data_IF_944134275134
#
_entry.id   IF_944134275134
#
_cell.length_a   1.000
_cell.length_b   1.000
_cell.length_c   1.000
_cell.angle_alpha   90.00
_cell.angle_beta   90.00
_cell.angle_gamma   90.00
#
_symmetry.space_group_name_H-M   'P 1'
#
loop_
_entity.id
_entity.type
_entity.pdbx_description
1 polymer ?
#
# COMPACT_ATOMS: atom_id res chain seq x y z
N UNK A 1 34.99 9.92 -7.06
CA UNK A 1 34.80 10.11 -8.24
C UNK A 1 33.30 9.43 -8.74
N UNK A 2 32.30 9.79 -9.21
CA UNK A 2 31.31 9.31 -9.20
C UNK A 2 31.16 8.82 -10.76
N UNK A 3 30.78 7.55 -11.33
CA UNK A 3 31.16 6.58 -12.50
C UNK A 3 29.56 6.38 -12.97
N UNK A 4 29.09 6.99 -14.20
CA UNK A 4 27.50 6.64 -14.83
C UNK A 4 28.23 5.84 -15.73
N UNK A 5 27.76 4.48 -15.65
CA UNK A 5 27.38 3.24 -16.71
C UNK A 5 26.12 3.11 -17.23
N UNK A 6 25.84 3.12 -18.98
CA UNK A 6 24.46 2.98 -19.60
C UNK A 6 24.28 1.29 -19.28
N UNK A 7 23.42 0.77 -19.27
CA UNK A 7 22.96 -0.16 -19.05
C UNK A 7 22.26 -0.88 -20.98
N UNK A 8 22.74 -1.31 -21.76
CA UNK A 8 21.94 -1.77 -22.69
C UNK A 8 21.91 -3.20 -22.75
N UNK A 9 20.71 -3.73 -23.02
CA UNK A 9 20.10 -4.87 -23.08
C UNK A 9 20.81 -5.85 -21.66
N UNK A 10 21.16 -5.39 -20.74
CA UNK A 10 21.56 -6.08 -19.41
C UNK A 10 23.23 -5.86 -19.31
N UNK A 11 24.00 -5.17 -20.02
CA UNK A 11 25.29 -5.26 -20.19
C UNK A 11 25.54 -3.95 -19.71
N UNK A 12 26.58 -3.43 -19.51
CA UNK A 12 27.14 -1.76 -19.50
C UNK A 12 28.63 -2.33 -19.17
N UNK A 13 29.47 -1.21 -19.41
CA UNK A 13 31.18 -1.40 -19.33
C UNK A 13 31.27 0.10 -18.79
N UNK A 14 32.54 0.01 -18.08
CA UNK A 14 33.03 0.80 -17.48
C UNK A 14 34.72 0.63 -16.32
N UNK A 15 35.45 1.91 -16.79
CA UNK A 15 36.83 1.56 -16.39
C UNK A 15 36.77 1.98 -14.53
N UNK A 16 36.72 1.09 -13.82
CA UNK A 16 36.93 1.73 -12.52
C UNK A 16 38.30 1.21 -11.78
N UNK A 17 39.32 1.80 -11.17
CA UNK A 17 39.41 1.82 -9.91
C UNK A 17 39.78 0.76 -9.02
N UNK A 18 40.28 0.18 -8.14
CA UNK A 18 40.43 -0.27 -7.32
C UNK A 18 39.84 0.19 -5.92
N UNK A 19 38.49 -0.37 -5.25
CA UNK A 19 37.78 0.15 -4.14
C UNK A 19 36.80 0.21 -3.43
N UNK A 20 35.70 0.40 -3.03
CA UNK A 20 34.51 0.02 -2.87
C UNK A 20 33.77 1.50 -3.34
N UNK A 21 32.77 0.98 -4.03
CA UNK A 21 31.82 1.40 -4.75
C UNK A 21 30.17 0.97 -4.32
N UNK A 22 29.49 2.65 -3.76
CA UNK A 22 28.33 2.31 -3.51
C UNK A 22 27.33 2.66 -5.02
N UNK A 23 26.59 1.81 -5.46
CA UNK A 23 25.86 1.10 -6.83
C UNK A 23 24.25 1.88 -6.43
N UNK A 24 23.99 2.60 -7.19
CA UNK A 24 22.68 3.43 -7.35
C UNK A 24 21.84 3.07 -8.93
N UNK A 25 21.08 2.87 -9.11
CA UNK A 25 20.57 2.84 -10.00
C UNK A 25 19.07 3.68 -10.28
N UNK A 26 19.08 4.22 -11.77
CA UNK A 26 17.76 4.87 -12.25
C UNK A 26 17.25 3.95 -13.81
N UNK A 27 16.27 3.05 -13.09
CA UNK A 27 15.87 2.34 -14.51
C UNK A 27 13.96 2.40 -13.92
N UNK A 28 13.51 3.03 -15.29
CA UNK A 28 11.89 3.23 -14.97
C UNK A 28 11.04 1.83 -15.15
N UNK A 29 10.57 2.24 -13.97
CA UNK A 29 9.42 0.56 -13.62
C UNK A 29 9.99 -0.35 -12.61
N UNK A 30 11.16 0.36 -12.12
CA UNK A 30 11.73 -0.65 -11.35
C UNK A 30 11.98 0.30 -9.56
N UNK A 31 12.41 -0.81 -8.76
CA UNK A 31 12.41 -0.66 -7.03
C UNK A 31 14.15 0.07 -6.95
N UNK A 32 14.73 1.29 -7.77
CA UNK A 32 15.55 1.67 -7.60
C UNK A 32 16.51 1.99 -6.54
N UNK A 33 16.36 1.48 -5.06
CA UNK A 33 16.18 1.49 -3.67
C UNK A 33 17.25 -0.04 -3.68
N UNK A 34 16.55 -0.82 -4.11
CA UNK A 34 16.43 -2.27 -4.21
C UNK A 34 17.23 -3.26 -4.74
N UNK A 35 18.33 -2.25 -5.52
CA UNK A 35 19.06 -2.37 -5.96
C UNK A 35 20.37 -3.60 -5.45
N UNK A 36 20.43 -4.87 -5.81
CA UNK A 36 21.38 -5.51 -4.99
C UNK A 36 22.56 -5.86 -6.08
N UNK A 37 23.81 -6.39 -5.43
CA UNK A 37 24.14 -5.73 -4.03
C UNK A 37 24.18 -3.91 -4.37
N UNK A 38 23.81 -3.43 -3.22
CA UNK A 38 24.09 -2.07 -3.05
C UNK A 38 25.47 -1.42 -3.05
N UNK A 39 26.44 -2.19 -2.92
CA UNK A 39 27.74 -1.55 -2.42
C UNK A 39 28.83 -3.15 -3.46
N UNK A 40 29.83 -2.54 -3.79
CA UNK A 40 30.88 -3.81 -4.77
C UNK A 40 32.37 -3.50 -4.32
N UNK A 41 33.36 -4.29 -3.71
CA UNK A 41 34.68 -3.96 -4.40
C UNK A 41 35.14 -4.48 -5.29
N UNK A 42 35.48 -3.61 -6.03
CA UNK A 42 36.87 -3.50 -7.02
C UNK A 42 38.16 -3.68 -6.81
N UNK A 43 38.57 -4.96 -7.41
CA UNK A 43 40.01 -5.53 -7.14
C UNK A 43 40.76 -6.05 -8.43
N UNK A 44 41.91 -6.22 -8.62
CA UNK A 44 42.52 -6.77 -9.69
C UNK A 44 41.93 -8.32 -10.38
N UNK A 45 41.28 -9.00 -9.57
CA UNK A 45 40.52 -10.41 -9.91
C UNK A 45 39.53 -10.18 -10.68
N UNK A 46 38.19 -9.23 -9.72
CA UNK A 46 36.94 -9.42 -10.57
C UNK A 46 37.10 -7.94 -11.61
N UNK A 47 36.63 -8.88 -12.32
CA UNK A 47 36.69 -8.10 -13.88
C UNK A 47 34.90 -7.87 -14.29
N UNK A 48 34.06 -8.44 -13.57
CA UNK A 48 32.34 -8.68 -13.78
C UNK A 48 31.50 -8.64 -12.23
N UNK A 49 30.78 -7.88 -12.67
CA UNK A 49 29.80 -7.75 -11.36
C UNK A 49 28.17 -7.95 -12.04
N UNK A 50 27.55 -8.63 -11.07
CA UNK A 50 26.09 -8.71 -11.33
C UNK A 50 25.21 -8.31 -10.69
N UNK A 51 24.48 -7.22 -10.98
CA UNK A 51 23.51 -6.89 -10.13
C UNK A 51 21.88 -7.38 -10.47
N UNK A 52 20.98 -7.48 -9.75
CA UNK A 52 19.69 -7.41 -10.00
C UNK A 52 18.52 -6.09 -9.44
N UNK A 53 17.41 -6.21 -10.15
CA UNK A 53 16.88 -5.01 -9.56
C UNK A 53 14.83 -5.53 -9.56
N UNK A 54 14.50 -5.18 -8.37
CA UNK A 54 13.15 -6.11 -8.42
C UNK A 54 11.98 -4.68 -9.40
N UNK A 55 11.66 -4.74 -10.49
CA UNK A 55 10.45 -4.99 -11.15
C UNK A 55 9.36 -4.02 -10.04
N UNK A 56 8.74 -2.93 -10.62
CA UNK A 56 7.46 -2.29 -9.37
C UNK A 56 6.53 -2.09 -10.38
N UNK A 57 5.39 -2.19 -9.50
CA UNK A 57 4.01 -2.30 -10.10
C UNK A 57 3.06 -0.93 -9.43
N UNK A 58 1.82 -1.54 -9.73
CA UNK A 58 0.63 -0.46 -9.08
C UNK A 58 -0.34 -1.52 -8.41
N UNK A 59 -0.75 -1.43 -6.97
CA UNK A 59 -1.84 -1.97 -5.95
C UNK A 59 -2.92 -0.87 -5.96
N UNK A 60 -4.05 -1.75 -6.89
CA UNK A 60 -5.30 -0.65 -6.23
C UNK A 60 -6.36 -1.59 -5.81
N UNK A 61 -6.79 -0.63 -4.47
CA UNK A 61 -7.99 -1.05 -3.78
C UNK A 61 -8.92 -0.27 -3.89
N UNK A 62 -9.86 -1.18 -4.17
CA UNK A 62 -11.22 -0.76 -5.06
C UNK A 62 -11.90 -0.69 -3.91
N UNK A 63 -12.50 0.23 -3.08
CA UNK A 63 -13.62 0.28 -2.37
C UNK A 63 -15.00 0.57 -2.19
N UNK A 64 -16.25 -0.91 -2.12
CA UNK A 64 -17.87 -0.29 -2.48
C UNK A 64 -17.81 -0.71 -0.83
N UNK A 65 -19.61 -0.13 -0.85
CA UNK A 65 -20.43 -0.63 -0.02
C UNK A 65 -20.34 -2.13 0.01
N UNK A 66 -20.65 -3.03 -0.88
CA UNK A 66 -21.06 -4.38 -0.98
C UNK A 66 -19.59 -5.19 -1.13
N UNK A 67 -18.33 -5.16 -1.05
CA UNK A 67 -17.06 -5.44 -1.62
C UNK A 67 -17.31 -5.97 -2.83
N UNK A 68 -17.85 -5.64 -3.71
CA UNK A 68 -18.15 -5.66 -5.27
C UNK A 68 -17.50 -4.56 -6.34
N UNK A 69 -17.02 -5.20 -7.19
CA UNK A 69 -16.67 -4.39 -8.30
C UNK A 69 -17.61 -3.63 -9.07
N UNK A 70 -19.05 -3.62 -8.65
CA UNK A 70 -20.28 -3.04 -8.98
C UNK A 70 -21.04 -2.68 -8.04
N UNK A 71 -20.45 -2.48 -6.94
CA UNK A 71 -20.57 -1.64 -5.57
C UNK A 71 -21.20 -0.86 -5.89
N UNK A 72 -21.65 0.12 -4.96
CA UNK A 72 -20.95 1.98 -4.68
C UNK A 72 -20.19 2.12 -3.95
N UNK A 73 -19.10 2.91 -5.00
CA UNK A 73 -17.90 3.55 -4.35
C UNK A 73 -17.87 3.98 -3.49
N UNK A 74 -16.77 4.12 -2.69
CA UNK A 74 -16.25 4.67 -1.01
C UNK A 74 -15.41 5.90 -1.44
N UNK A 75 -16.12 6.99 -1.25
CA UNK A 75 -14.63 8.30 -1.65
C UNK A 75 -14.23 8.59 -0.38
N UNK A 76 -12.58 8.62 -0.32
CA UNK A 76 -12.51 9.29 1.17
C UNK A 76 -11.89 8.32 1.48
N UNK A 77 -11.92 6.82 1.80
CA UNK A 77 -11.45 6.28 2.30
C UNK A 77 -9.35 6.03 2.52
N UNK A 78 -8.94 6.10 3.47
CA UNK A 78 -7.49 6.25 3.33
C UNK A 78 -7.02 5.03 3.77
N UNK A 79 -6.09 4.37 3.26
CA UNK A 79 -5.09 3.44 3.25
C UNK A 79 -3.84 3.83 3.68
N UNK A 80 -2.39 3.18 4.43
CA UNK A 80 -1.07 2.97 4.32
C UNK A 80 -0.16 1.52 4.22
N UNK A 81 0.36 1.96 4.14
CA UNK A 81 1.60 0.61 3.94
C UNK A 81 1.95 0.40 4.95
N UNK A 82 1.64 -1.09 5.67
CA UNK A 82 2.58 -1.81 6.80
C UNK A 82 3.30 -2.91 6.88
N UNK A 83 3.95 -2.76 7.80
CA UNK A 83 4.76 -4.65 7.83
C UNK A 83 3.98 -5.37 8.31
N UNK A 84 4.24 -6.62 8.32
CA UNK A 84 3.01 -7.66 8.81
C UNK A 84 2.95 -7.78 10.25
N UNK A 85 3.66 -6.52 11.34
CA UNK A 85 3.24 -6.16 12.58
C UNK A 85 2.02 -5.41 12.48
N UNK A 86 2.13 -4.65 11.81
CA UNK A 86 1.09 -3.35 11.56
C UNK A 86 1.90 -2.03 11.95
N UNK A 87 3.29 -2.32 11.76
CA UNK A 87 3.95 -0.64 11.70
C UNK A 87 4.10 0.21 10.42
N UNK A 88 3.75 1.31 10.86
CA UNK A 88 3.44 2.21 8.94
C UNK A 88 4.45 2.30 8.68
N UNK A 89 4.51 2.97 7.11
CA UNK A 89 5.45 3.21 6.57
C UNK A 89 4.66 3.63 4.77
N UNK A 90 5.88 4.69 4.58
CA UNK A 90 5.35 5.28 2.93
C UNK A 90 4.54 6.92 3.78
N UNK A 91 3.37 6.87 2.12
CA UNK A 91 2.54 8.02 2.50
C UNK A 91 1.30 7.10 2.11
N UNK A 92 0.43 7.51 2.72
CA UNK A 92 -0.95 7.34 3.16
C UNK A 92 -1.87 7.66 1.96
N UNK A 93 -2.53 7.18 0.98
CA UNK A 93 -3.24 7.14 -0.11
C UNK A 93 -4.97 7.30 0.15
N UNK A 94 -5.95 7.79 -0.86
CA UNK A 94 -6.93 7.96 -0.48
C UNK A 94 -7.82 7.58 -1.56
N UNK A 95 -8.82 7.25 -1.49
CA UNK A 95 -9.83 6.77 -2.75
C UNK A 95 -10.71 7.73 -3.34
N UNK A 96 -10.21 7.73 -4.77
CA UNK A 96 -10.91 8.54 -5.53
C UNK A 96 -12.28 8.80 -6.08
N UNK A 97 -13.02 9.17 -6.66
CA UNK A 97 -14.70 9.38 -7.06
C UNK A 97 -15.19 7.65 -7.51
N UNK A 98 -14.02 7.29 -8.30
CA UNK A 98 -14.30 5.83 -8.25
C UNK A 98 -14.12 4.42 -7.26
N UNK A 99 -13.72 5.29 -6.22
CA UNK A 99 -13.66 4.07 -4.54
C UNK A 99 -12.03 3.22 -4.62
N UNK A 100 -11.06 4.17 -6.13
CA UNK A 100 -9.77 3.51 -6.01
C UNK A 100 -8.79 4.14 -5.34
N UNK A 101 -8.06 3.86 -4.31
CA UNK A 101 -6.89 4.24 -3.78
C UNK A 101 -5.62 2.93 -4.47
N UNK A 102 -5.00 3.75 -4.97
CA UNK A 102 -3.50 3.31 -5.84
C UNK A 102 -2.08 3.63 -5.10
N UNK A 103 -1.41 2.46 -4.66
CA UNK A 103 -0.19 2.07 -4.43
C UNK A 103 0.86 2.02 -5.65
N UNK A 104 1.78 2.85 -6.00
CA UNK A 104 2.91 3.02 -6.94
C UNK A 104 3.85 2.76 -6.51
N UNK A 105 4.94 2.02 -6.98
CA UNK A 105 5.97 1.51 -6.83
C UNK A 105 6.05 0.42 -6.27
N UNK A 106 5.01 -0.50 -6.11
CA UNK A 106 4.68 -1.65 -5.12
C UNK A 106 6.00 -3.20 -6.36
N UNK A 107 6.72 -3.54 -5.35
CA UNK A 107 7.22 -4.86 -6.01
C UNK A 107 6.74 -5.66 -6.14
N UNK A 108 6.76 -6.42 -7.31
CA UNK A 108 5.92 -7.36 -7.91
C UNK A 108 6.86 -8.64 -8.40
N UNK A 109 6.43 -9.94 -8.45
CA UNK A 109 6.95 -10.96 -9.13
C UNK A 109 6.08 -12.41 -9.31
N UNK A 110 6.18 -12.74 -10.34
CA UNK A 110 5.58 -13.47 -11.11
C UNK A 110 5.80 -15.11 -10.41
N UNK A 111 7.29 -15.44 -9.75
CA UNK A 111 7.52 -16.83 -9.87
C UNK A 111 7.62 -16.46 -8.02
N UNK A 112 7.85 -15.53 -7.14
CA UNK A 112 8.37 -15.77 -5.63
C UNK A 112 7.37 -14.42 -5.61
N UNK A 113 5.98 -14.42 -6.01
CA UNK A 113 5.22 -12.83 -5.30
C UNK A 113 5.37 -12.26 -4.31
N UNK A 114 5.80 -11.41 -3.58
CA UNK A 114 5.68 -10.70 -2.46
C UNK A 114 4.41 -10.50 -1.62
N UNK A 115 4.21 -10.44 -0.13
CA UNK A 115 3.20 -10.20 0.18
C UNK A 115 3.33 -8.43 0.38
N UNK A 116 2.44 -8.20 0.14
CA UNK A 116 1.98 -6.35 0.45
C UNK A 116 0.93 -6.37 2.07
N UNK A 117 1.47 -5.62 3.18
CA UNK A 117 0.75 -5.41 3.60
C UNK A 117 0.07 -4.07 3.80
N UNK A 118 -1.07 -3.83 4.52
CA UNK A 118 -1.71 -2.07 4.42
C UNK A 118 -2.81 -2.42 5.53
N UNK A 119 -3.14 -1.41 5.69
CA UNK A 119 -4.43 -1.19 6.83
C UNK A 119 -5.37 0.13 6.16
N UNK A 120 -6.77 -0.06 6.49
CA UNK A 120 -7.67 1.13 6.35
C UNK A 120 -7.03 2.10 7.64
N UNK A 121 -7.63 3.03 7.57
CA UNK A 121 -7.21 4.18 8.44
C UNK A 121 -8.23 5.11 8.60
N UNK A 122 -9.02 5.04 7.86
CA UNK A 122 -10.51 5.75 7.87
C UNK A 122 -11.15 5.59 6.98
N UNK A 123 -12.73 5.88 6.88
CA UNK A 123 -13.79 6.04 5.49
C UNK A 123 -14.45 6.99 5.79
N UNK A 124 -15.29 7.37 4.61
CA UNK A 124 -15.90 8.38 4.41
C UNK A 124 -17.09 9.55 5.81
N UNK A 125 -17.04 8.31 6.72
CA UNK A 125 -17.63 8.74 7.84
C UNK A 125 -18.81 8.04 8.37
N UNK A 126 -19.57 7.73 6.82
CA UNK A 126 -21.18 6.79 7.01
C UNK A 126 -20.45 5.54 7.08
N UNK A 127 -19.63 4.52 6.57
CA UNK A 127 -19.30 3.29 6.61
C UNK A 127 -18.75 2.71 7.43
N UNK A 128 -18.45 1.59 7.80
CA UNK A 128 -17.72 1.20 8.68
C UNK A 128 -17.15 0.29 7.94
N UNK A 129 -15.53 0.08 8.49
CA UNK A 129 -14.32 -0.76 7.57
C UNK A 129 -13.65 -1.35 8.90
N UNK A 130 -12.82 -2.29 8.27
CA UNK A 130 -12.22 -2.95 9.13
C UNK A 130 -10.34 -2.33 9.20
N UNK A 131 -10.22 -2.53 10.54
CA UNK A 131 -8.73 -1.56 10.86
C UNK A 131 -7.69 -2.92 11.15
N UNK A 132 -8.08 -4.27 10.60
CA UNK A 132 -7.14 -4.43 11.07
C UNK A 132 -5.67 -4.65 9.62
N UNK A 133 -5.01 -5.59 9.81
CA UNK A 133 -3.82 -5.19 8.89
C UNK A 133 -4.00 -6.33 7.85
N UNK A 134 -4.32 -5.72 6.54
CA UNK A 134 -4.63 -6.78 5.22
C UNK A 134 -3.50 -6.90 4.28
N UNK A 135 -3.74 -8.33 3.66
CA UNK A 135 -2.52 -8.56 2.46
C UNK A 135 -2.84 -8.66 1.40
N UNK A 136 -2.10 -8.85 0.42
CA UNK A 136 -2.07 -9.49 -0.71
C UNK A 136 -0.76 -9.95 -1.43
N UNK A 137 -1.10 -10.58 -2.47
CA UNK A 137 0.45 -10.59 -3.47
C UNK A 137 0.24 -10.23 -4.54
N UNK A 138 1.40 -9.85 -5.06
CA UNK A 138 1.55 -9.20 -6.15
C UNK A 138 3.05 -9.71 -7.25
N UNK A 139 1.66 -10.73 -7.85
CA UNK A 139 2.32 -11.35 -9.16
C UNK A 139 2.56 -11.23 -10.49
N UNK A 140 2.17 -9.84 -10.16
CA UNK A 140 2.17 -8.94 -11.82
C UNK A 140 2.10 -7.27 -11.54
N UNK A 141 2.58 -6.96 -12.71
CA UNK A 141 2.66 -5.21 -12.21
C UNK A 141 1.03 -4.32 -12.09
N UNK A 142 0.23 -4.93 -12.11
CA UNK A 142 -0.79 -4.42 -11.97
C UNK A 142 -1.79 -5.61 -10.70
N UNK A 143 -2.36 -5.00 -9.84
CA UNK A 143 -3.71 -6.06 -9.13
C UNK A 143 -4.53 -4.92 -8.87
N UNK A 144 -6.08 -6.01 -8.27
CA UNK A 144 -6.75 -5.03 -7.80
C UNK A 144 -7.46 -5.69 -6.49
N UNK A 145 -7.36 -5.11 -5.36
CA UNK A 145 -8.05 -5.93 -4.25
C UNK A 145 -9.24 -5.20 -3.96
N UNK A 146 -10.68 -6.17 -3.81
CA UNK A 146 -11.90 -5.54 -3.38
C UNK A 146 -12.01 -5.31 -1.84
N UNK A 147 -12.54 -4.30 -1.40
CA UNK A 147 -12.92 -4.16 -0.26
C UNK A 147 -14.05 -3.63 -0.02
N UNK A 148 -14.59 -4.25 1.09
CA UNK A 148 -15.81 -3.93 1.78
C UNK A 148 -15.63 -2.68 2.88
N UNK A 149 -16.82 -1.47 2.39
CA UNK A 149 -16.65 -0.55 3.70
C UNK A 149 -18.45 -1.13 4.10
N UNK A 150 -18.53 -1.60 4.82
CA UNK A 150 -20.66 -2.11 4.95
C UNK A 150 -20.92 -0.25 5.30
N UNK A 151 -22.22 -0.20 4.74
CA UNK A 151 -22.99 0.84 5.26
C UNK A 151 -23.38 0.50 6.75
N UNK A 152 -23.17 1.41 7.88
CA UNK A 152 -24.10 0.97 9.32
C UNK A 152 -25.46 0.80 9.21
N UNK A 153 -25.21 -0.31 10.30
CA UNK A 153 -26.50 -0.35 10.67
C UNK A 153 -28.03 0.71 11.24
N UNK A 154 -28.77 0.56 11.09
CA UNK A 154 -29.75 1.31 11.69
C UNK A 154 -29.84 0.67 12.77
N UNK A 155 -30.29 1.50 13.95
CA UNK A 155 -29.87 1.43 15.39
C UNK A 155 -31.38 2.52 15.37
N UNK A 156 -31.99 2.07 16.51
CA UNK A 156 -33.43 2.37 17.13
C UNK A 156 -32.91 2.67 18.51
N UNK A 157 -32.71 4.23 18.97
CA UNK A 157 -32.62 4.21 20.82
C UNK A 157 -33.67 5.04 21.30
N UNK A 158 -34.21 4.30 22.43
CA UNK A 158 -35.70 4.88 22.69
C UNK A 158 -34.68 5.04 24.42
N UNK A 159 -35.10 6.68 24.27
CA UNK A 159 -34.99 7.45 25.78
C UNK A 159 -36.41 7.71 26.39
N UNK A 160 -36.25 6.83 27.41
CA UNK A 160 -36.97 6.55 28.76
C UNK A 160 -36.93 8.03 29.51
N UNK A 161 -38.62 8.09 30.53
CA UNK A 161 -37.49 8.44 32.39
C UNK A 161 -37.81 7.06 33.31
N UNK A 162 -36.86 7.16 34.08
CA UNK A 162 -35.94 6.25 34.47
C UNK A 162 -37.15 5.87 35.59
N UNK A 163 -37.87 6.93 36.30
CA UNK A 163 -38.99 7.27 37.69
C UNK A 163 -40.10 6.65 36.97
N UNK A 164 -40.57 6.92 35.71
CA UNK A 164 -42.09 6.86 35.02
C UNK A 164 -41.53 5.39 34.01
N UNK A 165 -41.59 4.56 34.24
CA UNK A 165 -41.96 3.21 33.43
C UNK A 165 -42.73 3.68 31.69
N UNK A 166 -41.61 3.31 31.10
CA UNK A 166 -41.95 3.70 29.28
C UNK A 166 -42.95 5.15 28.93
N UNK A 167 -42.27 6.23 30.44
CA UNK A 167 -42.45 7.51 29.57
C UNK A 167 -41.36 7.76 28.59
N UNK A 168 -41.60 7.85 27.21
CA UNK A 168 -41.24 8.58 26.16
C UNK A 168 -40.87 9.91 26.55
N UNK A 169 -39.30 10.32 26.33
CA UNK A 169 -38.64 11.28 25.90
C UNK A 169 -38.31 12.01 25.14
N UNK A 170 -38.40 13.66 25.08
CA UNK A 170 -37.84 13.88 23.89
C UNK A 170 -36.60 14.75 24.24
N UNK A 171 -35.59 14.71 23.47
CA UNK A 171 -34.43 15.59 23.48
C UNK A 171 -33.09 14.83 22.57
N UNK A 172 -32.44 15.51 22.63
CA UNK A 172 -30.85 15.60 21.95
C UNK A 172 -29.78 14.47 22.76
N UNK A 173 -29.83 13.08 22.30
CA UNK A 173 -28.47 12.54 22.50
C UNK A 173 -27.25 12.06 22.00
N UNK A 174 -26.27 12.59 22.24
CA UNK A 174 -24.77 12.22 21.32
C UNK A 174 -24.17 11.51 21.74
N UNK A 175 -23.95 10.70 21.06
CA UNK A 175 -22.69 9.55 20.94
C UNK A 175 -21.79 10.08 20.02
N UNK A 176 -20.40 9.70 20.76
CA UNK A 176 -18.79 10.21 20.43
C UNK A 176 -18.30 8.46 20.15
N UNK A 177 -17.29 8.08 19.20
CA UNK A 177 -16.55 7.10 18.96
C UNK A 177 -15.80 7.54 19.71
N UNK A 178 -14.78 6.73 20.78
CA UNK A 178 -13.06 6.66 21.21
C UNK A 178 -12.46 6.53 20.12
#
# INVERSE_FOLDING_TARGET
>A
MAKTVTITDGVGTTELINGSFNITADVPGYDNSAIMPSQITVDASTNTYAFTISATGALTLHVTDDGTSTGNPIVGATFIRTDETGAEYGTSITTDTNGDAIFNNVPFDATAAPIIYYKQTSSDGDHEFDTSVLNTTMTSDASTVQIQNATGATRTINLTDANYENLPLSGTLTMSNE
#
